data_IF_460050931430
#
_entry.id   IF_460050931430
#
_cell.length_a   1.000
_cell.length_b   1.000
_cell.length_c   1.000
_cell.angle_alpha   90.00
_cell.angle_beta   90.00
_cell.angle_gamma   90.00
#
_symmetry.space_group_name_H-M   'P 1'
#
loop_
_entity.id
_entity.type
_entity.pdbx_description
1 polymer ?
#
# COMPACT_ATOMS: atom_id res chain seq x y z
N UNK A 1 1.65 11.50 8.29
CA UNK A 1 2.78 11.49 9.11
C UNK A 1 2.37 11.83 10.40
N UNK A 2 2.18 13.60 10.40
CA UNK A 2 2.19 14.09 11.85
C UNK A 2 1.11 14.31 12.76
N UNK A 3 -0.16 13.51 12.54
CA UNK A 3 -0.99 13.17 13.55
C UNK A 3 -0.73 11.53 14.33
N UNK A 4 -0.09 10.81 13.39
CA UNK A 4 0.88 9.86 14.17
C UNK A 4 1.78 9.68 14.84
N UNK A 5 3.13 10.52 14.23
CA UNK A 5 4.04 11.50 15.19
C UNK A 5 3.75 12.15 16.91
N UNK A 6 2.58 12.66 17.01
CA UNK A 6 2.36 13.46 17.67
C UNK A 6 1.24 12.45 18.91
N UNK A 7 1.07 10.93 18.21
CA UNK A 7 0.10 9.93 19.14
C UNK A 7 1.01 8.90 19.22
N UNK A 8 1.92 8.63 19.07
CA UNK A 8 2.42 7.42 18.92
C UNK A 8 4.18 7.38 19.72
N UNK A 9 4.24 6.62 20.43
CA UNK A 9 6.02 6.77 20.99
C UNK A 9 6.60 5.48 20.18
N UNK A 10 5.85 4.96 19.51
CA UNK A 10 6.67 3.19 18.86
C UNK A 10 6.17 3.62 17.37
N UNK A 11 6.87 2.95 16.66
CA UNK A 11 6.78 2.47 14.79
C UNK A 11 5.56 1.89 14.94
N UNK A 12 5.58 0.84 15.42
CA UNK A 12 4.07 -0.07 15.41
C UNK A 12 2.88 0.82 15.38
N UNK A 13 3.26 1.18 16.64
CA UNK A 13 1.32 1.85 17.32
C UNK A 13 1.29 3.57 15.85
N UNK A 14 2.68 3.96 15.28
CA UNK A 14 1.81 4.96 14.49
C UNK A 14 1.90 4.36 12.79
N UNK A 15 2.04 3.23 12.55
CA UNK A 15 1.66 2.08 11.29
C UNK A 15 0.03 1.83 11.56
N UNK A 16 -0.14 1.28 12.79
CA UNK A 16 -1.54 0.58 13.35
C UNK A 16 -2.52 2.09 13.33
N UNK A 17 -1.92 3.17 13.86
CA UNK A 17 -2.94 4.76 13.95
C UNK A 17 -2.75 5.02 12.01
N UNK A 18 -2.03 5.14 11.46
CA UNK A 18 -1.93 5.79 10.22
C UNK A 18 -2.74 4.67 9.15
N UNK A 19 -2.29 3.85 9.43
CA UNK A 19 -3.81 2.38 8.87
C UNK A 19 -5.33 2.90 8.91
N UNK A 20 -5.64 2.98 10.42
CA UNK A 20 -7.01 2.94 11.09
C UNK A 20 -7.34 4.52 10.41
N UNK A 21 -6.58 5.37 10.21
CA UNK A 21 -6.94 7.02 9.47
C UNK A 21 -7.08 6.54 7.86
N UNK A 22 -6.31 6.05 7.29
CA UNK A 22 -6.64 5.83 5.86
C UNK A 22 -7.91 4.88 5.65
N UNK A 23 -8.35 3.68 6.26
CA UNK A 23 -9.08 3.50 6.85
C UNK A 23 -10.76 4.61 6.92
N UNK A 24 -9.89 4.97 7.94
CA UNK A 24 -11.73 6.13 8.42
C UNK A 24 -11.71 7.02 7.08
N UNK A 25 -10.35 8.17 6.97
CA UNK A 25 -10.61 9.15 5.80
C UNK A 25 -10.09 9.32 4.39
N UNK A 26 -9.73 7.83 4.59
CA UNK A 26 -8.52 7.51 3.04
C UNK A 26 -7.26 8.37 3.01
N UNK A 27 -6.61 7.89 2.43
CA UNK A 27 -5.43 8.35 1.64
C UNK A 27 -5.71 9.56 0.20
N UNK A 28 -5.77 10.61 0.00
CA UNK A 28 -6.00 11.61 -1.24
C UNK A 28 -4.76 11.36 -2.06
N UNK A 29 -5.28 10.46 -2.78
CA UNK A 29 -4.76 10.66 -4.77
C UNK A 29 -5.36 12.42 -4.79
N UNK A 30 -4.22 12.80 -4.99
CA UNK A 30 -4.59 14.36 -5.66
C UNK A 30 -5.70 14.54 -6.74
N UNK A 31 -6.76 14.99 -6.20
CA UNK A 31 -8.10 15.03 -7.47
C UNK A 31 -7.71 16.66 -7.84
N UNK A 32 -6.30 16.37 -8.82
CA UNK A 32 -6.09 17.18 -9.97
C UNK A 32 -5.48 16.69 -10.91
N UNK A 33 -4.26 15.57 -10.56
CA UNK A 33 -3.25 14.99 -11.15
C UNK A 33 -4.12 13.83 -11.96
N UNK A 34 -5.15 14.35 -13.14
CA UNK A 34 -5.00 12.79 -14.21
C UNK A 34 -4.04 12.27 -14.98
N UNK A 35 -3.95 11.48 -14.52
CA UNK A 35 -2.36 10.66 -15.28
C UNK A 35 -3.11 10.70 -16.40
N UNK A 36 -2.18 11.54 -17.49
CA UNK A 36 -2.91 11.51 -19.09
C UNK A 36 -2.22 10.52 -19.19
N UNK A 37 -3.17 9.00 -19.32
CA UNK A 37 -2.85 7.77 -20.29
C UNK A 37 -3.98 7.31 -20.07
N UNK A 38 -4.85 7.24 -21.03
CA UNK A 38 -5.37 5.72 -21.27
C UNK A 38 -4.13 5.14 -21.87
N UNK A 39 -3.87 4.01 -20.72
CA UNK A 39 -3.12 2.54 -20.92
C UNK A 39 -3.40 1.94 -22.07
N UNK A 40 -2.29 1.11 -22.71
CA UNK A 40 -2.86 0.25 -23.58
C UNK A 40 -3.92 -0.62 -22.80
N UNK A 41 -4.89 -1.15 -23.88
CA UNK A 41 -5.99 -2.01 -23.26
C UNK A 41 -7.19 -1.40 -22.28
N UNK A 42 -7.02 -0.29 -22.29
CA UNK A 42 -8.62 0.47 -21.91
C UNK A 42 -8.80 0.63 -20.35
N UNK A 43 -7.61 0.17 -19.72
CA UNK A 43 -7.91 -0.04 -18.17
C UNK A 43 -7.24 1.34 -17.64
N UNK A 44 -7.99 1.62 -16.11
CA UNK A 44 -7.74 3.22 -15.78
C UNK A 44 -6.43 3.06 -14.84
N UNK A 45 -5.42 4.14 -15.20
CA UNK A 45 -3.80 3.48 -14.33
C UNK A 45 -4.16 4.96 -13.15
N UNK A 46 -3.76 4.66 -12.36
CA UNK A 46 -3.17 5.81 -11.26
C UNK A 46 -1.89 6.06 -11.17
N UNK A 47 -1.02 7.14 -11.96
CA UNK A 47 -0.05 7.63 -11.22
C UNK A 47 0.15 8.20 -10.60
N UNK A 48 0.90 8.66 -9.56
CA UNK A 48 1.34 9.42 -8.07
C UNK A 48 0.01 8.46 -7.36
N UNK A 49 -0.41 7.39 -7.37
CA UNK A 49 -1.50 6.75 -6.79
C UNK A 49 -1.53 6.24 -5.45
N UNK A 50 -0.33 6.74 -4.97
CA UNK A 50 0.23 6.40 -3.53
C UNK A 50 1.11 6.53 -3.01
N UNK A 51 1.75 6.40 -1.66
CA UNK A 51 3.24 7.03 -1.17
C UNK A 51 3.35 5.56 0.34
N UNK A 52 4.95 6.35 0.01
CA UNK A 52 5.95 5.40 1.03
C UNK A 52 6.23 5.64 1.92
N UNK A 53 5.70 5.34 3.23
CA UNK A 53 6.44 6.20 4.46
C UNK A 53 7.31 5.32 5.00
N UNK A 54 8.56 5.91 5.43
CA UNK A 54 9.30 5.01 6.62
C UNK A 54 9.29 5.49 8.32
N UNK A 55 9.15 4.99 9.14
CA UNK A 55 9.00 5.40 10.20
C UNK A 55 9.44 4.54 11.13
N UNK A 56 10.41 4.88 11.76
CA UNK A 56 12.03 4.16 12.92
C UNK A 56 11.36 4.83 14.30
N UNK A 57 11.92 4.06 14.85
CA UNK A 57 11.71 4.72 16.84
C UNK A 57 12.41 4.40 17.31
N UNK A 58 13.09 4.63 18.61
CA UNK A 58 13.89 4.46 19.63
C UNK A 58 14.40 3.02 20.43
N UNK A 59 13.04 2.15 20.01
CA UNK A 59 13.56 0.83 20.46
C UNK A 59 14.26 0.23 19.41
N UNK A 60 14.00 0.24 17.91
CA UNK A 60 15.40 -0.33 17.17
C UNK A 60 13.87 -0.78 16.19
N UNK A 61 12.62 -0.48 16.33
CA UNK A 61 11.67 -1.26 14.86
C UNK A 61 12.40 0.00 13.96
N UNK A 62 12.18 -0.55 12.71
CA UNK A 62 11.65 0.72 11.33
C UNK A 62 10.67 0.13 10.88
N UNK A 63 10.31 0.48 10.31
CA UNK A 63 8.52 0.00 9.47
C UNK A 63 8.88 0.65 8.05
N UNK A 64 8.34 0.02 7.14
CA UNK A 64 7.56 0.24 5.95
C UNK A 64 6.38 0.38 5.48
N UNK A 65 5.86 1.67 5.30
CA UNK A 65 4.12 1.68 5.00
C UNK A 65 4.00 2.29 3.76
N UNK A 66 2.92 1.55 3.01
CA UNK A 66 2.89 1.91 1.67
C UNK A 66 1.04 1.96 2.03
N UNK A 67 0.41 3.16 1.36
CA UNK A 67 -1.04 3.70 1.21
C UNK A 67 -1.20 3.63 -0.25
N UNK A 68 -2.58 3.10 -0.46
CA UNK A 68 -3.14 3.58 -1.47
C UNK A 68 -4.72 3.76 -1.69
N UNK A 69 -5.27 4.89 -3.03
CA UNK A 69 -6.40 4.52 -2.83
C UNK A 69 -7.46 3.30 -2.92
N UNK A 70 -8.21 3.51 -2.41
CA UNK A 70 -9.17 2.38 -2.10
C UNK A 70 -9.97 1.93 -3.32
N UNK A 71 -11.46 0.78 -2.77
CA UNK A 71 -12.30 0.77 -4.03
C UNK A 71 -13.39 1.20 -3.60
N UNK A 72 -14.36 2.18 -4.42
CA UNK A 72 -15.77 2.44 -3.99
C UNK A 72 -16.61 1.41 -3.59
N UNK A 73 -17.34 2.26 -2.06
CA UNK A 73 -17.88 1.04 -0.98
C UNK A 73 -17.43 -0.13 -0.82
N UNK A 74 -16.58 -0.21 -0.53
CA UNK A 74 -15.44 -1.55 -0.16
C UNK A 74 -14.51 -0.60 1.30
N UNK A 75 -13.78 -0.04 0.64
CA UNK A 75 -12.73 0.96 1.69
C UNK A 75 -12.12 2.10 0.87
N UNK A 76 -12.03 3.29 1.96
CA UNK A 76 -11.72 4.66 1.61
C UNK A 76 -10.13 4.43 0.85
N UNK A 77 -9.35 3.56 1.23
CA UNK A 77 -7.43 3.86 0.98
C UNK A 77 -7.73 1.76 1.43
N UNK A 78 -6.13 1.48 0.40
CA UNK A 78 -5.79 0.14 1.12
C UNK A 78 -4.18 0.78 1.93
N UNK A 79 -3.57 0.04 2.32
CA UNK A 79 -2.23 0.20 2.92
C UNK A 79 -2.06 -1.31 3.42
N UNK A 80 -0.38 -1.15 3.47
CA UNK A 80 0.34 -2.53 3.45
C UNK A 80 1.28 -1.84 4.97
N UNK A 81 2.45 -2.60 5.83
CA UNK A 81 2.94 -1.89 6.59
C UNK A 81 3.98 -3.49 7.19
N UNK A 82 5.24 -3.26 6.76
CA UNK A 82 6.40 -4.09 6.77
C UNK A 82 7.37 -3.87 7.67
N UNK A 83 7.65 -4.78 8.65
CA UNK A 83 8.66 -4.41 9.56
C UNK A 83 10.28 -4.73 8.68
N UNK A 84 11.01 -3.94 8.93
CA UNK A 84 12.66 -4.13 8.16
C UNK A 84 13.27 -5.14 9.42
N UNK A 85 13.66 -6.38 9.18
CA UNK A 85 14.24 -7.40 9.90
C UNK A 85 15.72 -7.06 10.51
N UNK A 86 16.04 -7.37 11.31
CA UNK A 86 16.85 -6.64 12.68
C UNK A 86 18.34 -7.06 11.26
N UNK A 87 19.21 -6.38 11.50
CA UNK A 87 20.18 -6.29 10.10
C UNK A 87 19.93 -5.70 9.18
N UNK A 88 18.84 -5.97 8.26
CA UNK A 88 18.63 -5.13 7.13
C UNK A 88 18.09 -4.30 6.81
N UNK A 89 18.34 -3.81 5.23
CA UNK A 89 18.03 -2.62 4.89
C UNK A 89 16.63 -2.82 3.98
N UNK A 90 16.09 -1.28 3.55
CA UNK A 90 15.04 -1.58 2.83
C UNK A 90 15.86 -0.27 2.08
N UNK A 91 15.28 -0.68 0.36
CA UNK A 91 15.79 0.70 -0.27
C UNK A 91 14.50 0.84 -1.28
N UNK A 92 13.86 2.07 -1.27
CA UNK A 92 12.79 2.40 -1.74
C UNK A 92 12.88 3.53 -2.74
N UNK A 93 13.18 3.35 -4.19
CA UNK A 93 12.85 4.43 -5.29
C UNK A 93 11.66 4.63 -5.91
N UNK A 94 11.07 5.12 -5.17
CA UNK A 94 9.45 5.51 -5.87
C UNK A 94 8.87 4.52 -6.84
N UNK A 95 8.86 3.90 -5.89
CA UNK A 95 7.82 2.62 -6.20
C UNK A 95 7.81 1.47 -4.95
N UNK A 96 6.44 0.63 -5.00
CA UNK A 96 6.28 -0.02 -4.03
C UNK A 96 7.17 -1.18 -3.84
N UNK A 97 7.50 -1.69 -2.31
CA UNK A 97 8.43 -2.65 -1.92
C UNK A 97 7.81 -3.84 -1.29
N UNK A 98 7.12 -3.58 -0.53
CA UNK A 98 6.02 -4.91 0.00
C UNK A 98 5.56 -5.86 -1.04
N UNK A 99 6.55 -6.81 -0.65
CA UNK A 99 5.81 -8.28 -1.70
C UNK A 99 4.52 -8.71 -0.72
N UNK A 100 4.85 -10.07 -0.93
CA UNK A 100 3.59 -11.37 -0.92
C UNK A 100 3.34 -10.73 0.60
N UNK A 101 1.79 -10.73 0.82
CA UNK A 101 0.77 -10.53 2.39
C UNK A 101 0.64 -12.22 2.47
N UNK A 102 0.57 -12.14 4.05
CA UNK A 102 -0.07 -13.49 4.54
C UNK A 102 -1.14 -12.90 4.46
N UNK A 103 -2.23 -14.38 4.90
CA UNK A 103 -3.76 -14.58 4.81
C UNK A 103 -4.10 -13.35 5.98
N UNK A 104 -3.85 -13.35 6.87
CA UNK A 104 -3.66 -12.71 8.56
C UNK A 104 -2.64 -11.92 8.92
N UNK A 105 -2.68 -10.86 9.36
CA UNK A 105 -1.48 -9.79 9.80
C UNK A 105 -1.20 -10.44 10.95
N UNK A 106 0.41 -10.09 10.76
CA UNK A 106 1.41 -11.15 11.89
C UNK A 106 1.80 -9.87 12.76
N UNK A 107 2.69 -10.18 13.59
CA UNK A 107 4.02 -9.07 14.14
C UNK A 107 4.87 -8.19 13.06
N UNK A 108 5.16 -8.62 12.00
CA UNK A 108 5.80 -8.18 11.14
C UNK A 108 5.26 -7.59 9.52
N UNK A 109 3.77 -8.16 9.56
CA UNK A 109 3.39 -7.43 8.48
C UNK A 109 1.97 -6.88 9.06
N UNK A 110 1.05 -5.68 8.54
CA UNK A 110 0.36 -5.39 8.79
C UNK A 110 -0.59 -4.87 7.67
N UNK A 111 -1.64 -4.82 7.73
CA UNK A 111 -2.52 -4.37 6.34
C UNK A 111 -3.57 -4.32 6.46
N UNK A 112 -4.48 -3.34 5.29
CA UNK A 112 -5.79 -3.71 5.79
C UNK A 112 -6.59 -4.59 5.31
N UNK A 113 -7.70 -4.68 6.49
CA UNK A 113 -8.49 -5.99 6.24
C UNK A 113 -9.11 -6.49 4.77
N UNK A 114 -9.53 -5.35 4.49
CA UNK A 114 -10.44 -5.35 3.02
C UNK A 114 -9.45 -4.89 1.70
N UNK A 115 -7.99 -5.61 1.81
CA UNK A 115 -7.64 -5.36 0.76
C UNK A 115 -7.50 -6.24 -0.35
N UNK A 116 -7.93 -7.63 -0.11
CA UNK A 116 -8.64 -8.37 -0.58
C UNK A 116 -9.45 -8.33 -1.84
N UNK A 117 -10.36 -7.86 -1.21
CA UNK A 117 -12.13 -6.89 -1.67
C UNK A 117 -11.58 -6.29 -2.20
N UNK A 118 -11.23 -4.99 -2.09
CA UNK A 118 -10.79 -3.35 -2.72
C UNK A 118 -10.08 -4.66 -3.67
N UNK A 119 -8.88 -5.17 -3.87
CA UNK A 119 -8.03 -5.45 -5.14
C UNK A 119 -9.26 -6.15 -6.02
N UNK A 120 -9.91 -7.23 -5.51
CA UNK A 120 -11.01 -7.89 -6.51
C UNK A 120 -12.06 -7.55 -7.12
N UNK A 121 -12.99 -6.22 -6.33
CA UNK A 121 -13.36 -5.15 -6.77
C UNK A 121 -12.99 -4.64 -7.97
N UNK A 122 -11.33 -3.97 -7.61
CA UNK A 122 -10.95 -2.83 -9.01
C UNK A 122 -10.44 -3.95 -10.23
N UNK A 123 -10.55 -5.50 -10.01
CA UNK A 123 -10.25 -6.07 -11.23
C UNK A 123 -8.53 -6.51 -11.19
N UNK A 124 -7.97 -5.99 -10.17
CA UNK A 124 -6.28 -5.99 -10.27
C UNK A 124 -5.92 -7.14 -9.78
N UNK A 125 -6.67 -8.49 -8.82
CA UNK A 125 -6.32 -9.56 -8.32
C UNK A 125 -7.53 -10.34 -8.80
N UNK A 126 -7.07 -12.00 -8.89
CA UNK A 126 -8.34 -12.61 -9.18
C UNK A 126 -8.75 -13.59 -8.00
N UNK A 127 -7.78 -13.58 -7.48
CA UNK A 127 -7.81 -14.40 -5.90
C UNK A 127 -7.21 -15.65 -5.56
N UNK A 128 -6.80 -16.39 -7.12
CA UNK A 128 -5.99 -17.41 -6.72
C UNK A 128 -4.54 -17.50 -6.98
N UNK A 129 -3.84 -16.65 -7.16
CA UNK A 129 -2.54 -16.75 -6.86
C UNK A 129 -2.19 -15.79 -5.38
N UNK A 130 -0.73 -15.88 -4.76
CA UNK A 130 -0.84 -15.28 -3.49
C UNK A 130 -0.77 -13.70 -3.85
N UNK A 131 -1.25 -12.83 -2.68
CA UNK A 131 -1.59 -11.45 -2.73
C UNK A 131 -0.05 -10.97 -2.73
N UNK A 132 0.58 -10.21 -3.76
CA UNK A 132 1.93 -9.86 -3.76
C UNK A 132 1.37 -7.97 -3.36
N UNK A 133 1.56 -7.15 -2.66
CA UNK A 133 1.60 -5.93 -2.85
C UNK A 133 1.72 -4.71 -4.11
N UNK A 134 3.15 -4.82 -4.12
CA UNK A 134 3.96 -4.65 -5.47
C UNK A 134 3.56 -4.59 -6.70
N UNK A 135 2.94 -6.08 -6.54
CA UNK A 135 2.20 -6.31 -7.99
C UNK A 135 1.07 -5.75 -8.29
N UNK A 136 0.08 -6.52 -7.18
CA UNK A 136 -1.73 -6.10 -7.41
C UNK A 136 -1.57 -4.79 -7.37
N UNK A 137 -1.13 -4.07 -6.68
CA UNK A 137 -1.26 -2.50 -5.74
C UNK A 137 -0.59 -1.45 -6.33
N UNK A 138 0.86 -1.77 -6.74
CA UNK A 138 1.73 -0.62 -7.35
C UNK A 138 1.47 -0.68 -8.77
N UNK A 139 2.80 0.12 -9.39
CA UNK A 139 2.50 0.44 -10.71
C UNK A 139 3.83 -0.07 -11.42
N UNK A 140 3.63 -0.75 -12.38
CA UNK A 140 4.55 -1.27 -13.19
C UNK A 140 4.88 -0.09 -14.56
N UNK A 141 5.90 0.61 -14.20
CA UNK A 141 6.70 1.67 -14.71
C UNK A 141 7.09 0.91 -16.52
N UNK A 142 7.17 0.38 -16.69
CA UNK A 142 7.83 -0.86 -17.71
C UNK A 142 6.56 -1.42 -18.58
N UNK A 143 5.49 -1.57 -17.97
CA UNK A 143 4.09 -1.87 -18.96
C UNK A 143 3.30 -1.10 -18.92
N UNK A 144 3.10 -0.09 -17.95
CA UNK A 144 2.26 1.24 -17.64
C UNK A 144 0.89 0.33 -17.44
N UNK A 145 1.13 -0.33 -16.24
CA UNK A 145 -0.07 -1.26 -15.79
C UNK A 145 0.05 -1.28 -14.35
N UNK A 146 -1.09 -1.52 -13.30
CA UNK A 146 -1.28 -2.05 -11.67
C UNK A 146 -2.06 -3.49 -11.72
N UNK A 147 -2.00 -4.41 -11.30
CA UNK A 147 -2.46 -5.55 -11.17
C UNK A 147 -1.51 -6.58 -11.66
N UNK A 148 -1.96 -7.94 -11.10
CA UNK A 148 -1.21 -9.20 -11.62
C UNK A 148 -0.87 -9.24 -13.12
N UNK A 149 -0.25 -9.91 -13.68
CA UNK A 149 -0.05 -9.53 -15.70
C UNK A 149 -0.87 -10.85 -15.94
N UNK A 150 -2.19 -10.94 -17.00
CA UNK A 150 -2.48 -11.59 -17.56
C UNK A 150 -0.61 -12.38 -18.39
N UNK A 151 -1.01 -13.60 -18.50
CA UNK A 151 0.43 -14.52 -18.87
C UNK A 151 1.05 -14.33 -20.35
#
# INVERSE_FOLDING_TARGET
>A
MKIALERCATARCAVELMGQLAEDYGFLIQPFEVSYGTQAGGVEAYDDAGEALTISDSLGETWIFHVAGGAKNVTKSVWAGQKVPAGQIAVISNNFIIGDLPLEPTDDILFNPKIREAAKAKGLWDGEEPFNWNYVVGFDAMTFHSGEKEP
#
